data_IF_917138860093
#
_entry.id   IF_917138860093
#
_cell.length_a   1.000
_cell.length_b   1.000
_cell.length_c   1.000
_cell.angle_alpha   90.00
_cell.angle_beta   90.00
_cell.angle_gamma   90.00
#
_symmetry.space_group_name_H-M   'P 1'
#
loop_
_entity.id
_entity.type
_entity.pdbx_description
1 polymer ?
#
# COMPACT_ATOMS: atom_id res chain seq x y z
N UNK A 1 -17.56 -0.84 -26.43
CA UNK A 1 -16.04 -1.06 -25.36
C UNK A 1 -15.85 -2.57 -24.67
N UNK A 2 -14.83 -3.03 -25.24
CA UNK A 2 -15.14 -4.72 -24.94
C UNK A 2 -14.59 -4.92 -23.26
N UNK A 3 -15.46 -5.33 -22.45
CA UNK A 3 -15.25 -5.42 -20.92
C UNK A 3 -13.65 -6.22 -20.83
N UNK A 4 -12.10 -6.01 -21.28
CA UNK A 4 -11.50 -6.55 -21.19
C UNK A 4 -10.31 -5.74 -20.84
N UNK A 5 -10.60 -5.04 -19.46
CA UNK A 5 -9.56 -4.68 -18.51
C UNK A 5 -8.94 -5.76 -17.59
N UNK A 6 -7.75 -6.03 -17.17
CA UNK A 6 -7.14 -7.07 -16.15
C UNK A 6 -7.77 -7.46 -15.01
N UNK A 7 -9.12 -6.69 -14.57
CA UNK A 7 -9.63 -6.97 -13.61
C UNK A 7 -11.46 -7.72 -13.64
N UNK A 8 -11.33 -7.64 -15.04
CA UNK A 8 -13.13 -7.96 -15.68
C UNK A 8 -13.08 -9.51 -16.44
N UNK A 9 -13.28 -10.87 -15.85
CA UNK A 9 -13.82 -11.76 -16.65
C UNK A 9 -14.45 -11.81 -18.13
N UNK A 10 -14.55 -12.60 -19.00
CA UNK A 10 -14.81 -12.49 -20.26
C UNK A 10 -16.28 -12.41 -20.49
N UNK A 11 -17.18 -12.50 -19.18
CA UNK A 11 -18.39 -11.86 -19.52
C UNK A 11 -18.73 -10.80 -18.97
N UNK A 12 -17.79 -9.77 -18.60
CA UNK A 12 -17.69 -8.57 -18.15
C UNK A 12 -17.65 -8.34 -16.45
N UNK A 13 -17.64 -8.93 -15.72
CA UNK A 13 -17.83 -9.11 -14.28
C UNK A 13 -16.46 -8.76 -13.76
N UNK A 14 -16.81 -8.41 -12.91
CA UNK A 14 -15.61 -8.29 -11.97
C UNK A 14 -14.71 -9.13 -11.31
N UNK A 15 -13.40 -9.39 -11.54
CA UNK A 15 -13.06 -10.70 -10.87
C UNK A 15 -12.07 -10.41 -10.05
N UNK A 16 -13.53 -10.63 -8.28
CA UNK A 16 -13.05 -10.27 -7.25
C UNK A 16 -11.60 -11.42 -6.77
N UNK A 17 -11.01 -12.02 -7.49
CA UNK A 17 -10.44 -13.27 -6.92
C UNK A 17 -8.98 -12.39 -7.22
N UNK A 18 -8.90 -11.66 -8.03
CA UNK A 18 -8.01 -11.19 -8.88
C UNK A 18 -7.54 -9.96 -7.98
N UNK A 19 -8.80 -9.06 -8.06
CA UNK A 19 -8.54 -7.99 -7.16
C UNK A 19 -8.05 -7.88 -5.98
N UNK A 20 -8.25 -8.99 -5.07
CA UNK A 20 -7.82 -9.74 -3.66
C UNK A 20 -6.66 -10.20 -3.74
N UNK A 21 -6.03 -10.75 -4.75
CA UNK A 21 -4.59 -11.56 -5.23
C UNK A 21 -3.80 -9.67 -5.30
N UNK A 22 -4.19 -8.43 -5.71
CA UNK A 22 -3.47 -7.52 -6.29
C UNK A 22 -3.33 -6.20 -5.16
N UNK A 23 -4.30 -6.72 -4.32
CA UNK A 23 -4.59 -5.99 -2.69
C UNK A 23 -3.14 -6.32 -1.76
N UNK A 24 -3.43 -7.55 -1.45
CA UNK A 24 -2.52 -8.08 -0.66
C UNK A 24 -0.75 -7.66 -1.06
N UNK A 25 -0.20 -7.92 -1.86
CA UNK A 25 0.82 -6.94 -2.28
C UNK A 25 1.16 -5.54 -1.14
N UNK A 26 -0.08 -4.65 -1.65
CA UNK A 26 -0.03 -3.59 -1.11
C UNK A 26 -0.33 -3.38 0.41
N UNK A 27 -1.48 -4.30 0.77
CA UNK A 27 -1.69 -4.06 2.26
C UNK A 27 -0.68 -5.05 2.94
N UNK A 28 0.50 -5.89 2.58
CA UNK A 28 2.03 -5.97 3.41
C UNK A 28 2.92 -5.02 3.55
N UNK A 29 2.94 -4.27 2.46
CA UNK A 29 3.82 -2.85 2.21
C UNK A 29 3.35 -2.16 3.23
N UNK A 30 1.83 -1.85 3.71
CA UNK A 30 1.11 -0.48 4.45
C UNK A 30 1.30 -1.15 5.62
N UNK A 31 1.40 -2.23 6.21
CA UNK A 31 1.38 -3.32 7.21
C UNK A 31 2.82 -3.08 7.76
N UNK A 32 3.92 -3.45 6.69
CA UNK A 32 5.08 -3.10 7.18
C UNK A 32 5.68 -1.33 7.56
N UNK A 33 5.40 -0.42 7.12
CA UNK A 33 5.68 0.72 7.32
C UNK A 33 5.04 1.29 8.53
N UNK A 34 3.37 0.47 8.99
CA UNK A 34 2.42 0.90 9.67
C UNK A 34 3.36 0.67 11.12
N UNK A 35 3.29 -0.77 11.03
CA UNK A 35 4.29 -1.79 12.08
C UNK A 35 5.82 -1.03 12.64
N UNK A 36 6.51 -0.24 11.66
CA UNK A 36 7.98 0.41 11.82
C UNK A 36 7.76 1.84 12.31
N UNK A 37 6.68 2.50 11.50
CA UNK A 37 5.91 3.85 12.54
C UNK A 37 5.67 3.68 13.59
N UNK A 38 4.82 2.49 13.96
CA UNK A 38 4.18 2.26 15.09
C UNK A 38 5.14 2.36 16.25
N UNK A 39 6.76 1.91 16.54
CA UNK A 39 7.56 1.99 17.05
C UNK A 39 7.96 3.21 17.58
N UNK A 40 8.40 4.18 17.12
CA UNK A 40 8.51 5.58 17.19
C UNK A 40 7.84 6.13 17.89
N UNK A 41 6.32 6.02 17.48
CA UNK A 41 4.95 6.38 18.47
C UNK A 41 4.88 6.47 19.52
N UNK A 42 4.47 5.05 19.88
CA UNK A 42 4.65 4.30 21.06
C UNK A 42 5.58 5.14 22.38
N UNK A 43 7.22 5.23 21.72
CA UNK A 43 7.89 5.85 22.51
C UNK A 43 7.58 7.07 22.54
N UNK A 44 7.12 7.61 21.45
CA UNK A 44 6.41 9.57 21.78
C UNK A 44 5.49 9.43 23.09
N UNK A 45 4.29 8.48 23.08
CA UNK A 45 3.08 8.80 23.97
C UNK A 45 4.14 8.47 25.44
N UNK A 46 4.84 7.78 25.30
CA UNK A 46 5.54 7.82 27.31
C UNK A 46 5.88 8.97 27.32
N UNK A 47 7.01 9.12 26.90
CA UNK A 47 8.50 10.24 26.70
C UNK A 47 7.34 11.83 26.73
N UNK A 48 6.61 11.94 25.96
CA UNK A 48 6.24 13.45 25.24
C UNK A 48 7.66 13.98 24.09
N UNK A 49 7.99 13.40 23.11
CA UNK A 49 9.55 13.65 23.21
C UNK A 49 8.92 14.08 21.14
N UNK A 50 8.40 15.01 20.92
CA UNK A 50 8.31 15.57 20.11
C UNK A 50 9.21 15.05 18.94
N UNK A 51 10.49 14.86 18.89
CA UNK A 51 11.48 14.21 17.77
C UNK A 51 10.55 12.63 17.38
N UNK A 52 10.34 11.64 18.19
CA UNK A 52 9.71 10.23 17.89
C UNK A 52 8.43 10.45 17.46
N UNK A 53 7.56 11.60 17.31
CA UNK A 53 6.59 11.94 16.61
C UNK A 53 7.32 12.21 14.97
N UNK A 54 7.75 13.31 14.92
CA UNK A 54 8.75 13.79 13.86
C UNK A 54 9.29 12.46 12.98
N UNK A 55 9.85 11.36 13.77
CA UNK A 55 10.48 10.16 12.83
C UNK A 55 9.48 9.55 12.42
N UNK A 56 7.96 9.28 13.63
CA UNK A 56 7.00 8.39 12.97
C UNK A 56 6.42 8.60 12.00
N UNK A 57 6.20 9.93 11.56
CA UNK A 57 5.85 10.59 10.77
C UNK A 57 6.70 10.82 9.10
N UNK A 58 7.72 10.77 9.35
CA UNK A 58 8.57 10.90 8.64
C UNK A 58 8.77 9.68 8.00
N UNK A 59 8.61 8.29 8.43
CA UNK A 59 8.49 6.86 8.08
C UNK A 59 7.36 6.91 7.85
N UNK A 60 6.31 7.05 7.88
CA UNK A 60 4.85 7.12 7.14
C UNK A 60 4.99 7.71 5.97
N UNK A 61 5.61 8.87 5.66
CA UNK A 61 5.72 9.79 4.86
C UNK A 61 6.15 8.80 3.53
N UNK A 62 7.49 8.85 4.04
CA UNK A 62 8.08 7.96 2.76
C UNK A 62 7.89 5.78 2.90
N UNK A 63 7.24 5.63 3.89
CA UNK A 63 6.61 4.36 3.04
C UNK A 63 5.45 4.51 2.21
N UNK A 64 4.26 5.72 2.77
CA UNK A 64 3.67 5.91 1.62
C UNK A 64 3.77 6.43 0.23
N UNK A 65 4.87 6.96 -0.24
CA UNK A 65 5.66 7.26 -1.09
C UNK A 65 5.95 6.07 -2.18
N UNK A 66 6.69 5.23 -1.05
CA UNK A 66 6.97 3.96 -1.48
C UNK A 66 6.05 2.90 -2.31
N UNK A 67 5.00 2.61 -1.46
CA UNK A 67 3.55 1.89 -1.35
C UNK A 67 2.81 2.23 -2.80
N UNK A 68 3.22 3.87 -3.28
CA UNK A 68 2.36 4.38 -4.27
C UNK A 68 3.24 4.33 -5.59
N UNK A 69 4.28 3.78 -5.54
CA UNK A 69 5.61 3.65 -6.88
C UNK A 69 5.15 2.61 -7.13
N UNK A 70 4.79 1.59 -6.01
CA UNK A 70 4.84 0.18 -6.12
C UNK A 70 3.21 -0.31 -6.76
N UNK A 71 2.13 0.67 -6.63
CA UNK A 71 1.07 0.74 -6.98
C UNK A 71 1.11 0.98 -8.45
N UNK A 72 1.59 2.36 -9.10
CA UNK A 72 1.87 2.63 -9.90
C UNK A 72 3.05 1.85 -11.08
N UNK A 73 4.19 1.12 -10.47
CA UNK A 73 4.60 -0.07 -11.09
C UNK A 73 4.09 -1.34 -11.73
N UNK A 74 2.48 -1.70 -10.63
CA UNK A 74 2.03 -2.97 -10.37
C UNK A 74 0.93 -2.74 -11.72
N UNK A 75 0.22 -1.20 -11.66
CA UNK A 75 -0.37 -0.89 -12.59
C UNK A 75 -0.25 -0.90 -14.07
N UNK A 76 1.47 -0.20 -14.74
CA UNK A 76 1.91 -0.98 -15.72
C UNK A 76 1.75 -2.27 -15.84
N UNK A 77 2.50 -3.02 -14.97
CA UNK A 77 2.42 -4.56 -15.46
C UNK A 77 0.57 -5.62 -16.05
N UNK A 78 0.04 -4.83 -15.48
CA UNK A 78 -1.48 -5.19 -15.35
C UNK A 78 -1.86 -4.55 -16.42
N UNK A 79 -1.74 -3.75 -17.45
CA UNK A 79 -1.54 -3.12 -18.35
C UNK A 79 -1.34 -3.50 -19.62
N UNK A 80 0.52 -4.14 -19.37
CA UNK A 80 1.09 -4.54 -20.67
C UNK A 80 0.63 -5.52 -20.52
N UNK A 81 0.20 -7.14 -19.57
CA UNK A 81 0.20 -8.15 -19.53
C UNK A 81 -1.41 -8.64 -20.65
#
# INVERSE_FOLDING_TARGET
MSYSGPFFDTNGTLDDERLIAELVPIAILVALFGAVAAVPLLIAVTSDALVFTLLSQFVLAVGSAIVLIHVVARGIELADA
#
